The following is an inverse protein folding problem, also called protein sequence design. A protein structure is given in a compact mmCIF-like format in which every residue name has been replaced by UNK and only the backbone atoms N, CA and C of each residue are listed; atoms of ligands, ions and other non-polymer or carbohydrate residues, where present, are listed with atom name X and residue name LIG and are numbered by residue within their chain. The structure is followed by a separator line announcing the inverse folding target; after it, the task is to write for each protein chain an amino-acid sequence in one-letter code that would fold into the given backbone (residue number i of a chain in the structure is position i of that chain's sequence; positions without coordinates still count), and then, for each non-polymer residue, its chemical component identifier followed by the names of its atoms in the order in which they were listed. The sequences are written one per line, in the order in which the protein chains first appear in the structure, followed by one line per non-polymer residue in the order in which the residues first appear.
data_IF_570459254309
#
_entry.id   IF_570459254309
#
_cell.length_a   1.000
_cell.length_b   1.000
_cell.length_c   1.000
_cell.angle_alpha   90.00
_cell.angle_beta   90.00
_cell.angle_gamma   90.00
#
_symmetry.space_group_name_H-M   'P 1'
#
loop_
_entity.id
_entity.type
_entity.pdbx_description
1 polymer ?
#
# COMPACT_ATOMS: atom_id res chain seq x y z
N UNK A 1 -4.22 -19.68 3.69
CA UNK A 1 -4.35 -18.34 2.67
C UNK A 1 -3.70 -17.55 2.43
N UNK A 2 -2.34 -17.70 1.47
CA UNK A 2 -1.45 -16.65 0.84
C UNK A 2 -2.22 -15.25 1.06
N UNK A 3 -1.86 -14.33 1.85
CA UNK A 3 -2.53 -12.65 1.99
C UNK A 3 -1.84 -11.99 0.49
N UNK A 4 -2.83 -11.74 0.01
CA UNK A 4 -2.17 -11.07 -1.47
C UNK A 4 -1.23 -9.83 -1.12
N UNK A 5 -0.27 -9.55 -1.88
CA UNK A 5 0.82 -8.49 -1.63
C UNK A 5 0.98 -7.64 -2.67
N UNK A 6 0.30 -6.14 -2.62
CA UNK A 6 0.94 -5.42 -3.36
C UNK A 6 2.29 -4.96 -3.06
N UNK A 7 3.02 -4.22 -4.27
CA UNK A 7 4.08 -3.29 -4.47
C UNK A 7 3.58 -1.66 -4.40
N UNK A 8 3.32 -1.11 -3.77
CA UNK A 8 3.16 0.50 -3.40
C UNK A 8 4.82 1.46 -3.81
N UNK A 9 4.18 2.52 -4.10
CA UNK A 9 6.01 3.18 -4.73
C UNK A 9 4.52 4.58 -4.55
N UNK A 10 5.59 5.60 -3.17
CA UNK A 10 5.45 6.87 -3.59
C UNK A 10 5.56 8.23 -4.46
N UNK A 11 4.62 8.57 -4.52
CA UNK A 11 4.40 9.85 -5.81
C UNK A 11 4.45 11.60 -4.86
N UNK A 12 3.33 11.36 -4.15
CA UNK A 12 3.73 12.72 -3.46
C UNK A 12 4.42 12.62 -2.35
N UNK A 13 4.59 14.06 -1.84
CA UNK A 13 5.68 14.08 -0.56
C UNK A 13 5.31 13.51 0.46
N UNK A 14 3.67 13.18 0.79
CA UNK A 14 2.78 12.92 1.55
C UNK A 14 3.32 11.62 1.69
N UNK A 15 3.18 10.77 0.70
CA UNK A 15 3.60 9.38 0.57
C UNK A 15 4.56 8.87 0.55
N UNK A 16 5.85 10.03 0.39
CA UNK A 16 6.96 9.85 0.80
C UNK A 16 7.39 9.96 2.02
N UNK A 17 6.66 10.84 2.68
CA UNK A 17 7.01 10.07 4.38
C UNK A 17 6.31 9.63 4.78
N UNK A 18 5.47 9.16 4.38
CA UNK A 18 4.37 8.26 5.09
C UNK A 18 5.11 6.88 4.89
N UNK A 19 6.24 6.57 3.42
CA UNK A 19 6.83 5.32 3.08
C UNK A 19 8.51 5.16 4.16
N UNK A 20 8.67 6.42 4.25
CA UNK A 20 10.41 6.52 5.29
C UNK A 20 9.85 5.98 6.50
N UNK A 21 8.54 6.74 7.18
CA UNK A 21 8.14 6.76 8.65
C UNK A 21 7.95 5.26 9.28
N UNK A 22 6.41 5.33 7.63
CA UNK A 22 5.69 3.65 8.68
C UNK A 22 6.06 2.56 7.90
N UNK A 23 5.83 2.48 6.53
CA UNK A 23 6.20 1.57 5.55
C UNK A 23 8.49 0.87 5.64
N UNK A 24 8.93 1.88 6.79
CA UNK A 24 10.45 1.52 6.62
C UNK A 24 11.11 1.05 5.51
N UNK A 25 10.49 2.08 4.12
CA UNK A 25 10.92 2.04 2.90
C UNK A 25 10.80 1.19 2.13
N UNK A 26 10.11 0.15 2.80
CA UNK A 26 10.10 -1.31 2.15
C UNK A 26 8.85 -1.15 1.14
N UNK A 27 8.31 -1.15 -0.03
CA UNK A 27 7.07 -0.94 -1.24
C UNK A 27 6.45 -2.40 -0.90
N UNK A 28 6.65 -3.45 -0.44
CA UNK A 28 6.04 -4.33 -0.41
C UNK A 28 4.73 -4.35 0.74
N UNK A 29 3.56 -4.18 0.71
CA UNK A 29 2.07 -4.07 1.62
C UNK A 29 1.71 -5.48 1.26
N UNK A 30 0.58 -5.82 2.38
CA UNK A 30 -0.39 -7.01 2.39
C UNK A 30 -1.39 -5.86 2.00
N UNK A 31 -2.22 -7.21 1.34
CA UNK A 31 -3.91 -6.26 1.06
C UNK A 31 -4.57 -7.08 1.41
N UNK A 32 -5.20 -6.37 2.19
CA UNK A 32 -6.23 -6.74 3.29
C UNK A 32 -7.58 -6.63 2.90
N UNK A 33 -7.69 -6.22 2.38
CA UNK A 33 -9.27 -5.67 2.26
C UNK A 33 -9.42 -5.08 0.29
N UNK A 34 -10.00 -5.28 -0.83
CA UNK A 34 -10.46 -4.48 -2.17
C UNK A 34 -12.01 -4.49 -2.13
N UNK A 35 -12.50 -3.03 -2.37
CA UNK A 35 -13.49 -2.43 -2.44
C UNK A 35 -13.45 -2.01 -3.75
N UNK A 36 -14.34 -1.86 -4.54
CA UNK A 36 -14.95 -1.41 -5.96
C UNK A 36 -13.45 0.32 -6.21
N UNK A 37 -13.78 1.18 -5.27
CA UNK A 37 -13.21 2.00 -5.37
C UNK A 37 -11.90 2.03 -4.64
N UNK A 38 -11.50 1.68 -3.69
CA UNK A 38 -10.59 1.67 -2.48
C UNK A 38 -9.63 -0.01 -2.26
N UNK A 39 -8.20 0.25 -1.99
CA UNK A 39 -8.19 -1.19 -1.59
C UNK A 39 -7.11 -0.32 -0.18
N UNK A 40 -7.31 -1.34 0.74
CA UNK A 40 -7.01 -1.33 1.87
C UNK A 40 -5.63 -2.03 2.20
N UNK A 41 -5.00 -1.53 2.41
CA UNK A 41 -3.53 -2.02 2.66
C UNK A 41 -2.20 -1.66 3.95
N UNK A 42 -1.90 -3.05 4.29
CA UNK A 42 -1.06 -3.07 5.63
C UNK A 42 0.13 -3.10 5.59
N UNK A 43 0.93 -2.07 6.10
CA UNK A 43 2.57 -2.72 6.20
C UNK A 43 2.99 -4.06 6.57
N UNK A 44 3.80 -4.52 6.00
CA UNK A 44 4.57 -6.55 6.66
C UNK A 44 5.38 -6.22 7.77
N UNK A 45 5.84 -5.07 8.12
CA UNK A 45 7.03 -4.45 8.92
C UNK A 45 6.11 -4.35 10.26
N UNK A 46 5.20 -3.72 10.05
CA UNK A 46 4.28 -2.65 10.69
C UNK A 46 3.07 -3.05 10.80
N UNK A 47 2.35 -4.25 10.61
CA UNK A 47 0.83 -4.87 10.70
C UNK A 47 -0.28 -3.82 11.11
N UNK A 48 0.12 -2.89 12.27
CA UNK A 48 -0.63 -2.13 13.27
C UNK A 48 -1.09 -0.87 12.14
N UNK A 49 -0.05 -0.28 11.28
CA UNK A 49 0.03 0.82 9.99
C UNK A 49 -0.91 0.10 9.17
N UNK A 50 -2.06 0.60 9.35
CA UNK A 50 -2.93 0.78 8.23
C UNK A 50 -3.26 1.74 7.00
N UNK A 51 -3.14 1.90 5.96
CA UNK A 51 -3.71 2.39 4.63
C UNK A 51 -4.40 2.47 3.51
N UNK A 52 -4.78 3.42 2.90
CA UNK A 52 -5.27 2.75 1.37
C UNK A 52 -4.79 3.46 0.33
N UNK A 53 -5.16 2.51 -0.83
CA UNK A 53 -5.17 3.22 -2.19
C UNK A 53 -6.38 3.82 -2.93
N UNK A 54 -7.02 4.72 -3.84
CA UNK A 54 -8.16 4.96 -4.35
C UNK A 54 -7.93 4.46 -5.27
N UNK A 55 -8.35 3.04 -6.42
CA UNK A 55 -8.90 2.77 -7.27
C UNK A 55 -10.26 3.84 -8.92
N UNK A 56 -9.15 3.66 -10.04
CA UNK A 56 -8.08 3.07 -10.42
C UNK A 56 -7.27 3.84 -10.14
N UNK A 57 -7.02 5.10 -9.69
CA UNK A 57 -6.27 6.28 -9.96
C UNK A 57 -5.86 6.68 -8.38
N UNK A 58 -5.03 6.77 -7.85
CA UNK A 58 -4.58 7.24 -6.73
C UNK A 58 -3.48 8.51 -7.00
N UNK A 59 -3.46 9.49 -6.46
CA UNK A 59 -2.65 11.09 -6.42
C UNK A 59 -1.56 10.72 -5.98
N UNK A 60 -1.39 10.15 -4.80
CA UNK A 60 -0.50 9.64 -4.07
C UNK A 60 0.80 8.49 -3.82
N UNK A 61 0.26 7.32 -4.28
CA UNK A 61 0.79 5.89 -4.33
C UNK A 61 0.18 5.43 -5.81
N UNK A 62 1.47 5.11 -6.28
CA UNK A 62 1.36 4.41 -7.61
C UNK A 62 0.92 2.65 -7.12
N UNK A 63 0.42 1.73 -7.16
CA UNK A 63 -0.20 0.82 -6.73
C UNK A 63 0.06 -0.52 -8.07
N UNK A 64 0.75 -1.67 -7.47
CA UNK A 64 0.27 -2.70 -8.46
C UNK A 64 0.69 -4.09 -7.62
N UNK A 65 -0.54 -4.90 -7.82
CA UNK A 65 -0.76 -6.13 -7.43
C UNK A 65 0.13 -6.88 -7.49
N UNK A 66 1.05 -7.94 -6.56
CA UNK A 66 2.04 -9.23 -6.63
C UNK A 66 1.25 -10.53 -7.38
N UNK A 67 0.74 -10.71 -8.08
CA UNK A 67 0.17 -12.00 -8.57
C UNK A 67 1.21 -13.09 -8.75
N UNK A 68 1.52 -13.56 -7.99
CA UNK A 68 2.22 -14.98 -7.51
C UNK A 68 1.88 -16.46 -8.13
#
# INVERSE_FOLDING_TARGET
MLRQKCRVTPKSEKAKYTYATYLNSNSICHIEHKRSHRWFLSAIQNPDYWFWVDVPIDKNWDYQEITS
#
